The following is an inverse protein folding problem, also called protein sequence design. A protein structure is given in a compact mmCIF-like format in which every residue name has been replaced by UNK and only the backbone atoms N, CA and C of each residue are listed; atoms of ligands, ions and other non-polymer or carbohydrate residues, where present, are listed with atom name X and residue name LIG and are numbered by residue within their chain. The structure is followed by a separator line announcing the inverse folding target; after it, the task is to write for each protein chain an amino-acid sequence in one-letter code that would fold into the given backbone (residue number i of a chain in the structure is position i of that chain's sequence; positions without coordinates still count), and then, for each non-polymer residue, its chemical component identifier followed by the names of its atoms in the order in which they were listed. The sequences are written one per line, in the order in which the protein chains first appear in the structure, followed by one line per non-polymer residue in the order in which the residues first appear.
data_IF_624548109937
#
_entry.id   IF_624548109937
#
_cell.length_a   1.000
_cell.length_b   1.000
_cell.length_c   1.000
_cell.angle_alpha   90.00
_cell.angle_beta   90.00
_cell.angle_gamma   90.00
#
_symmetry.space_group_name_H-M   'P 1'
#
loop_
_entity.id
_entity.type
_entity.pdbx_description
1 polymer ?
#
# COMPACT_ATOMS: atom_id res chain seq x y z
N UNK A 1 5.68 13.56 -5.35
CA UNK A 1 6.29 12.27 -5.72
C UNK A 1 5.44 11.14 -6.36
N UNK A 2 4.64 12.26 -7.79
CA UNK A 2 3.83 10.95 -8.40
C UNK A 2 4.41 10.28 -9.67
N UNK A 3 5.35 10.21 -9.79
CA UNK A 3 6.02 9.78 -11.37
C UNK A 3 6.82 8.57 -10.98
N UNK A 4 6.71 8.04 -9.73
CA UNK A 4 7.32 6.56 -9.82
C UNK A 4 6.47 5.49 -9.95
N UNK A 5 4.83 5.67 -9.87
CA UNK A 5 4.26 4.75 -10.26
C UNK A 5 4.23 4.02 -11.48
N UNK A 6 4.13 4.91 -12.43
CA UNK A 6 4.50 5.22 -14.10
C UNK A 6 5.20 3.91 -14.32
N UNK A 7 6.59 4.29 -14.03
CA UNK A 7 7.83 3.59 -14.54
C UNK A 7 7.95 2.01 -14.46
N UNK A 8 6.95 1.74 -13.53
CA UNK A 8 7.15 -0.23 -12.54
C UNK A 8 5.51 -0.68 -13.64
N UNK A 9 4.65 0.29 -14.47
CA UNK A 9 3.90 -0.58 -15.33
C UNK A 9 4.58 -0.28 -16.67
N UNK A 10 5.19 0.22 -16.93
CA UNK A 10 6.35 0.38 -18.44
C UNK A 10 7.47 -1.01 -18.10
N UNK A 11 8.24 -1.20 -16.94
CA UNK A 11 8.73 -2.18 -17.07
C UNK A 11 7.65 -3.58 -16.63
N UNK A 12 7.06 -3.75 -16.33
CA UNK A 12 6.06 -4.77 -16.71
C UNK A 12 5.22 -5.25 -18.47
N UNK A 13 5.06 -4.23 -18.42
CA UNK A 13 5.06 -4.68 -20.17
C UNK A 13 6.18 -4.50 -21.08
N UNK A 14 7.37 -3.77 -20.88
CA UNK A 14 8.70 -4.83 -21.43
C UNK A 14 9.01 -6.31 -21.52
N UNK A 15 8.44 -6.62 -20.40
CA UNK A 15 9.15 -8.46 -20.04
C UNK A 15 8.38 -9.13 -20.93
N UNK A 16 6.96 -8.89 -21.33
CA UNK A 16 6.72 -9.71 -22.08
C UNK A 16 6.70 -9.01 -23.56
N UNK A 17 7.42 -8.52 -24.13
CA UNK A 17 7.89 -8.43 -25.71
C UNK A 17 8.98 -9.39 -25.75
N UNK A 18 10.07 -10.11 -24.86
CA UNK A 18 11.18 -10.97 -25.27
C UNK A 18 10.87 -12.61 -25.13
N UNK A 19 9.41 -13.06 -25.09
CA UNK A 19 9.31 -14.35 -24.87
C UNK A 19 8.54 -14.43 -26.61
N UNK A 20 9.70 -14.65 -27.68
CA UNK A 20 9.00 -15.18 -28.83
C UNK A 20 9.66 -16.63 -28.96
N UNK A 21 8.65 -17.36 -28.50
CA UNK A 21 8.74 -18.56 -28.83
C UNK A 21 9.54 -19.01 -30.71
N UNK A 22 10.11 -20.11 -30.77
CA UNK A 22 10.73 -20.90 -31.70
C UNK A 22 9.89 -21.44 -32.78
N UNK A 23 9.05 -20.56 -33.31
CA UNK A 23 8.19 -20.93 -34.79
C UNK A 23 8.72 -22.18 -35.38
N UNK A 24 8.01 -23.63 -35.67
CA UNK A 24 8.17 -24.08 -36.82
C UNK A 24 7.38 -23.81 -38.28
N UNK A 25 8.08 -23.64 -38.95
CA UNK A 25 7.44 -22.78 -39.83
C UNK A 25 6.05 -23.34 -40.75
N UNK A 26 5.68 -24.72 -40.39
CA UNK A 26 4.65 -25.55 -41.18
C UNK A 26 3.32 -25.42 -40.18
N UNK A 27 3.19 -24.54 -38.93
CA UNK A 27 1.83 -24.26 -38.31
C UNK A 27 1.83 -22.59 -38.05
N UNK A 28 1.53 -22.06 -38.94
CA UNK A 28 0.79 -21.10 -39.11
C UNK A 28 -0.52 -20.26 -38.44
N UNK A 29 -1.03 -19.97 -37.53
CA UNK A 29 -2.59 -19.85 -37.46
C UNK A 29 -2.41 -18.60 -37.70
N UNK A 30 -2.52 -17.51 -38.15
CA UNK A 30 -3.06 -16.80 -39.13
C UNK A 30 -4.06 -15.90 -37.89
N UNK A 31 -4.21 -15.03 -36.81
CA UNK A 31 -4.88 -14.39 -35.90
C UNK A 31 -5.64 -13.03 -36.76
N UNK A 32 -6.87 -12.99 -36.24
CA UNK A 32 -7.38 -11.94 -37.20
C UNK A 32 -7.55 -10.30 -36.02
N UNK A 33 -6.67 -10.45 -35.03
CA UNK A 33 -6.83 -9.55 -34.01
C UNK A 33 -7.65 -8.83 -33.35
N UNK A 34 -8.30 -10.18 -33.26
CA UNK A 34 -10.04 -9.97 -32.44
C UNK A 34 -10.02 -10.99 -31.05
N UNK A 35 -9.82 -10.18 -30.59
CA UNK A 35 -9.57 -11.26 -28.88
C UNK A 35 -11.03 -12.90 -29.00
N UNK A 36 -12.40 -12.09 -29.23
CA UNK A 36 -12.87 -13.35 -29.47
C UNK A 36 -12.91 -14.04 -30.84
N UNK A 37 -12.56 -13.79 -32.28
CA UNK A 37 -12.28 -14.53 -33.18
C UNK A 37 -10.88 -15.71 -33.25
N UNK A 38 -9.83 -14.66 -32.59
CA UNK A 38 -8.78 -15.36 -31.93
C UNK A 38 -8.91 -16.26 -31.09
N UNK A 39 -9.62 -16.59 -30.57
CA UNK A 39 -10.10 -17.43 -29.06
C UNK A 39 -10.83 -18.82 -29.46
N UNK A 40 -11.54 -18.37 -30.34
CA UNK A 40 -12.56 -19.55 -31.09
C UNK A 40 -11.33 -20.12 -32.09
N UNK A 41 -10.91 -19.52 -32.97
CA UNK A 41 -9.50 -19.81 -34.10
C UNK A 41 -8.56 -20.76 -33.00
N UNK A 42 -8.20 -20.45 -32.01
CA UNK A 42 -7.92 -21.19 -31.12
C UNK A 42 -7.79 -22.24 -30.60
N UNK A 43 -9.24 -22.46 -29.93
CA UNK A 43 -10.29 -23.43 -29.41
C UNK A 43 -10.73 -24.39 -30.24
N UNK A 44 -10.98 -24.03 -31.73
CA UNK A 44 -11.10 -25.29 -32.77
C UNK A 44 -9.50 -25.88 -33.19
N UNK A 45 -8.82 -25.50 -32.95
CA UNK A 45 -7.43 -25.59 -34.18
C UNK A 45 -6.68 -26.22 -33.12
N UNK A 46 -6.94 -26.55 -31.34
CA UNK A 46 -6.93 -27.38 -30.46
C UNK A 46 -7.01 -29.60 -31.03
N UNK A 47 -5.54 -29.82 -31.45
CA UNK A 47 -5.68 -31.05 -31.66
C UNK A 47 -5.27 -31.68 -30.64
N UNK A 48 -6.55 -32.74 -30.34
CA UNK A 48 -6.89 -33.69 -29.06
C UNK A 48 -5.36 -34.45 -29.28
N UNK A 49 -4.33 -34.55 -28.82
CA UNK A 49 -3.37 -35.35 -28.12
C UNK A 49 -3.90 -36.91 -28.07
N UNK A 50 -3.38 -37.96 -28.89
CA UNK A 50 -4.07 -39.56 -28.76
C UNK A 50 -3.58 -39.52 -27.24
N UNK A 51 -4.62 -40.06 -26.48
CA UNK A 51 -4.10 -40.16 -24.82
C UNK A 51 -4.14 -41.52 -24.80
N UNK A 52 -2.85 -41.38 -23.91
CA UNK A 52 -2.75 -42.91 -23.56
C UNK A 52 -2.93 -43.41 -21.54
N UNK A 53 -3.61 -44.10 -21.89
CA UNK A 53 -4.62 -43.89 -20.37
C UNK A 53 -3.32 -44.69 -18.90
N UNK A 54 -2.72 -45.17 -19.41
CA UNK A 54 -1.51 -44.99 -18.28
C UNK A 54 -0.60 -44.47 -18.29
N UNK A 55 -0.07 -43.14 -18.91
CA UNK A 55 0.34 -41.84 -18.62
C UNK A 55 -0.14 -41.00 -18.38
N UNK A 56 -1.47 -40.95 -19.08
CA UNK A 56 -1.97 -39.54 -18.15
C UNK A 56 -2.59 -40.07 -16.47
N UNK A 57 -2.60 -41.11 -15.89
CA UNK A 57 -2.91 -41.45 -14.60
C UNK A 57 -1.48 -40.83 -13.67
N UNK A 58 -0.54 -40.02 -14.31
CA UNK A 58 1.03 -39.91 -13.59
C UNK A 58 0.35 -38.20 -13.66
N UNK A 59 0.80 -37.49 -12.20
CA UNK A 59 0.18 -35.90 -12.08
C UNK A 59 1.46 -35.66 -13.03
N UNK A 60 0.79 -34.58 -13.52
CA UNK A 60 1.62 -33.63 -14.07
C UNK A 60 2.35 -32.78 -13.39
N UNK A 61 3.83 -32.30 -13.91
CA UNK A 61 4.41 -31.70 -13.44
C UNK A 61 3.89 -30.27 -13.33
N UNK A 62 4.69 -29.55 -12.24
CA UNK A 62 4.21 -28.31 -11.88
C UNK A 62 5.13 -27.35 -12.34
N UNK A 63 4.81 -25.99 -13.15
CA UNK A 63 5.52 -24.98 -13.38
C UNK A 63 5.84 -24.32 -12.28
N UNK A 64 7.05 -23.95 -11.81
CA UNK A 64 7.62 -23.07 -10.97
C UNK A 64 7.75 -21.65 -10.60
N UNK A 65 7.94 -21.49 -12.16
CA UNK A 65 7.70 -19.73 -13.16
C UNK A 65 6.43 -19.70 -12.69
N UNK A 66 5.06 -20.40 -13.01
CA UNK A 66 3.81 -20.31 -13.21
C UNK A 66 3.59 -20.09 -11.41
N UNK A 67 3.70 -21.17 -10.71
CA UNK A 67 3.10 -20.53 -9.33
C UNK A 67 3.65 -19.97 -8.04
N UNK A 68 5.06 -19.28 -8.75
CA UNK A 68 5.08 -18.17 -8.23
C UNK A 68 4.73 -17.02 -8.66
N UNK A 69 4.48 -16.99 -9.99
CA UNK A 69 3.85 -15.60 -10.54
C UNK A 69 2.27 -15.72 -10.15
N UNK A 70 1.46 -16.71 -9.90
CA UNK A 70 0.50 -16.75 -9.53
C UNK A 70 0.34 -16.47 -7.89
N UNK A 71 1.23 -16.36 -6.87
CA UNK A 71 1.31 -16.48 -5.65
C UNK A 71 1.81 -14.72 -5.24
N UNK A 72 2.60 -14.25 -6.78
CA UNK A 72 2.94 -12.50 -5.85
C UNK A 72 1.75 -11.57 -6.65
N UNK A 73 1.02 -12.49 -7.36
CA UNK A 73 -0.22 -11.54 -7.60
C UNK A 73 -1.24 -11.54 -6.61
N UNK A 74 -1.46 -12.81 -5.97
CA UNK A 74 -2.57 -13.12 -5.08
C UNK A 74 -1.87 -14.49 -4.21
N UNK A 75 -1.50 -13.74 -3.08
CA UNK A 75 -0.93 -14.75 -1.84
C UNK A 75 -1.42 -15.99 -1.91
N UNK A 76 -1.28 -17.20 -1.96
CA UNK A 76 -1.79 -18.88 -1.65
C UNK A 76 -1.87 -18.83 -2.87
N UNK A 77 -2.42 -18.81 -4.12
CA UNK A 77 -2.74 -19.01 -4.99
C UNK A 77 -1.74 -19.95 -6.02
N UNK A 78 -0.37 -19.66 -6.06
CA UNK A 78 0.92 -20.85 -6.43
C UNK A 78 1.26 -22.21 -5.43
N UNK A 79 0.35 -21.71 -4.51
CA UNK A 79 0.38 -22.60 -3.36
C UNK A 79 -0.83 -23.78 -3.44
N UNK A 80 -2.02 -23.50 -4.29
CA UNK A 80 -3.23 -24.01 -4.55
C UNK A 80 -2.68 -24.70 -5.71
N UNK A 81 -2.34 -24.32 -6.61
CA UNK A 81 -1.93 -24.46 -8.22
C UNK A 81 -0.87 -25.92 -8.02
N UNK A 82 -0.09 -25.99 -6.52
CA UNK A 82 0.99 -26.46 -6.28
C UNK A 82 -0.14 -27.51 -5.28
N UNK A 83 -1.56 -28.02 -5.13
CA UNK A 83 -1.93 -28.76 -3.90
C UNK A 83 -1.09 -28.76 -2.63
N UNK A 84 -0.70 -27.64 -2.24
CA UNK A 84 -0.47 -27.39 -0.90
C UNK A 84 -1.55 -26.62 -0.03
N UNK A 85 -2.71 -26.72 0.28
CA UNK A 85 -3.64 -26.25 0.69
C UNK A 85 -3.53 -25.74 1.59
N UNK A 86 -3.22 -26.05 2.78
CA UNK A 86 -3.24 -25.46 4.67
C UNK A 86 -1.65 -24.38 4.49
N UNK A 87 -0.75 -24.50 3.57
CA UNK A 87 0.09 -23.33 3.26
C UNK A 87 -0.60 -22.52 2.58
N UNK A 88 -1.46 -22.17 1.84
CA UNK A 88 -2.41 -21.72 1.11
C UNK A 88 -3.19 -21.00 1.92
N UNK A 89 -3.57 -21.36 3.10
CA UNK A 89 -5.05 -21.20 3.86
C UNK A 89 -3.95 -20.24 5.13
N UNK A 90 -2.72 -20.50 4.91
CA UNK A 90 -1.97 -19.29 6.18
C UNK A 90 -1.47 -17.98 5.03
N UNK A 91 -1.39 -18.05 3.77
CA UNK A 91 -1.19 -16.80 3.09
C UNK A 91 -2.50 -15.72 3.04
N UNK A 92 -3.28 -16.75 2.88
CA UNK A 92 -4.69 -15.91 2.52
C UNK A 92 -5.34 -15.36 3.94
N UNK A 93 -4.67 -16.32 5.25
CA UNK A 93 -5.44 -15.71 6.45
C UNK A 93 -4.55 -14.42 7.11
N UNK A 94 -3.14 -14.93 6.28
CA UNK A 94 -1.90 -13.35 6.81
C UNK A 94 -2.66 -12.06 6.17
N UNK A 95 -2.41 -12.20 4.96
CA UNK A 95 -3.15 -11.39 4.08
C UNK A 95 -4.82 -10.62 4.57
N UNK A 96 -5.88 -11.03 4.54
CA UNK A 96 -6.43 -10.93 5.41
C UNK A 96 -6.65 -9.95 6.94
N UNK A 97 -5.82 -10.66 7.40
CA UNK A 97 -5.29 -9.99 8.99
C UNK A 97 -4.47 -8.36 8.37
N UNK A 98 -3.88 -8.43 7.37
CA UNK A 98 -3.15 -7.08 7.42
C UNK A 98 -4.06 -6.56 6.47
N UNK A 99 -4.77 -6.66 5.66
CA UNK A 99 -5.42 -5.61 5.17
C UNK A 99 -6.47 -5.42 5.48
N UNK A 100 -7.20 -5.98 6.88
CA UNK A 100 -8.39 -5.58 7.92
C UNK A 100 -7.66 -4.81 8.50
N UNK A 101 -6.07 -5.24 9.27
CA UNK A 101 -5.40 -3.68 10.10
C UNK A 101 -5.04 -2.39 9.18
N UNK A 102 -4.73 -2.74 8.26
CA UNK A 102 -4.46 -1.45 6.77
C UNK A 102 -5.96 -0.57 6.91
N UNK A 103 -7.08 -1.12 6.61
CA UNK A 103 -8.05 -0.64 6.54
C UNK A 103 -8.68 0.45 7.54
N UNK A 104 -8.62 -0.69 8.86
CA UNK A 104 -8.83 -0.21 10.89
C UNK A 104 -8.48 0.90 11.10
N UNK A 105 -6.97 0.97 11.08
CA UNK A 105 -6.07 1.99 10.99
C UNK A 105 -5.77 3.18 10.10
N UNK A 106 -6.29 3.13 9.06
CA UNK A 106 -6.31 4.19 8.30
C UNK A 106 -7.62 5.00 8.74
N UNK A 107 -9.11 4.26 8.45
CA UNK A 107 -9.62 4.96 9.30
C UNK A 107 -10.01 5.82 10.56
N UNK A 108 -9.44 4.88 11.48
CA UNK A 108 -9.41 5.31 12.81
C UNK A 108 -7.97 6.47 12.78
N UNK A 109 -7.05 6.87 11.63
CA UNK A 109 -6.55 7.65 11.65
C UNK A 109 -7.08 9.36 11.32
N UNK A 110 -8.12 8.54 10.23
CA UNK A 110 -8.80 9.45 9.56
C UNK A 110 -9.55 10.22 10.58
N UNK A 111 -10.73 9.44 11.63
CA UNK A 111 -11.43 9.92 12.50
C UNK A 111 -10.93 10.29 13.70
N UNK A 112 -9.92 10.70 13.71
CA UNK A 112 -8.55 11.16 14.58
C UNK A 112 -8.15 12.19 14.53
N UNK A 113 -7.85 12.55 13.04
CA UNK A 113 -7.93 13.70 11.89
C UNK A 113 -8.81 14.67 12.38
N UNK A 114 -10.04 13.83 11.90
CA UNK A 114 -10.99 14.60 12.15
C UNK A 114 -11.52 15.38 13.38
N UNK A 115 -11.46 14.52 14.38
CA UNK A 115 -11.59 15.32 15.68
C UNK A 115 -10.44 15.96 16.31
N UNK A 116 -9.17 16.37 16.21
CA UNK A 116 -8.13 17.22 15.99
C UNK A 116 -8.23 17.99 15.35
N UNK A 117 -8.81 18.09 14.01
CA UNK A 117 -8.98 19.91 13.66
C UNK A 117 -10.51 20.16 13.82
N UNK A 118 -11.60 19.87 14.14
CA UNK A 118 -12.57 20.15 15.06
C UNK A 118 -12.09 20.52 16.09
N UNK A 119 -11.37 20.13 17.41
CA UNK A 119 -10.77 20.42 17.93
C UNK A 119 -10.34 22.14 17.94
N UNK A 120 -9.40 22.52 17.11
CA UNK A 120 -8.65 23.44 16.95
C UNK A 120 -9.76 24.85 16.27
N UNK A 121 -10.60 24.08 15.19
CA UNK A 121 -11.60 24.74 14.51
C UNK A 121 -12.88 24.95 15.40
N UNK A 122 -12.77 25.07 17.15
CA UNK A 122 -14.04 25.34 17.56
C UNK A 122 -13.86 26.70 17.94
N UNK A 123 -13.60 27.67 16.99
CA UNK A 123 -13.51 29.42 17.23
C UNK A 123 -14.23 29.87 18.20
N UNK A 124 -15.90 29.56 19.01
CA UNK A 124 -16.51 29.81 19.53
C UNK A 124 -16.56 29.31 21.13
N UNK A 125 -15.86 28.49 21.22
CA UNK A 125 -15.71 27.53 22.67
C UNK A 125 -14.56 28.12 23.22
N UNK A 126 -15.39 28.27 24.46
CA UNK A 126 -13.84 29.06 25.43
C UNK A 126 -12.72 28.52 25.86
N UNK A 127 -13.33 26.97 26.01
CA UNK A 127 -12.50 26.16 26.49
C UNK A 127 -10.94 25.85 25.83
N UNK A 128 -11.60 25.77 24.51
CA UNK A 128 -10.71 25.35 23.64
C UNK A 128 -10.65 26.39 22.03
N UNK A 129 -10.14 26.57 21.70
CA UNK A 129 -9.97 27.19 20.49
C UNK A 129 -7.93 27.49 19.85
N UNK A 130 -8.04 27.54 18.67
CA UNK A 130 -6.94 28.03 17.84
C UNK A 130 -7.56 29.37 16.58
N UNK A 131 -7.25 30.41 17.32
CA UNK A 131 -7.65 31.40 16.37
C UNK A 131 -6.39 32.37 15.74
N UNK A 132 -6.15 32.22 14.15
CA UNK A 132 -5.06 32.95 13.60
C UNK A 132 -5.31 34.42 13.47
N UNK A 133 -6.42 35.05 14.25
CA UNK A 133 -6.41 36.51 14.59
C UNK A 133 -5.49 36.55 16.00
N UNK A 134 -5.85 35.60 16.53
CA UNK A 134 -4.84 35.70 18.26
C UNK A 134 -3.91 35.49 17.20
N UNK A 135 -2.91 35.09 17.15
CA UNK A 135 -1.46 34.92 15.86
C UNK A 135 -1.05 35.85 15.78
N UNK A 136 -2.14 36.72 14.83
CA UNK A 136 -1.29 37.70 14.03
C UNK A 136 -1.17 39.01 15.03
N UNK A 137 -2.08 38.80 16.11
CA UNK A 137 -1.78 39.83 17.09
C UNK A 137 -0.70 40.02 18.23
N UNK A 138 -0.52 38.60 18.68
CA UNK A 138 0.76 38.01 19.08
C UNK A 138 1.85 37.99 18.05
N UNK A 139 1.83 38.02 16.70
CA UNK A 139 2.83 38.07 15.79
C UNK A 139 3.48 39.73 16.24
N UNK A 140 2.16 40.80 15.69
CA UNK A 140 2.91 41.80 15.94
C UNK A 140 3.30 41.90 17.32
N UNK A 141 2.76 42.07 18.13
CA UNK A 141 2.52 42.43 19.85
C UNK A 141 4.65 42.45 19.69
N UNK A 142 4.37 40.93 19.77
CA UNK A 142 6.02 40.80 20.09
C UNK A 142 7.09 40.69 19.38
N UNK A 143 6.74 40.20 17.82
CA UNK A 143 7.64 40.39 16.80
C UNK A 143 7.87 41.62 15.81
N UNK A 144 6.60 42.72 16.22
CA UNK A 144 7.03 43.79 15.48
C UNK A 144 6.40 45.47 16.61
N UNK A 145 6.78 44.84 17.72
CA UNK A 145 7.05 46.52 18.74
C UNK A 145 5.40 46.71 18.85
N UNK A 146 4.19 46.21 18.10
CA UNK A 146 2.75 46.29 18.44
C UNK A 146 2.46 47.52 17.34
N UNK A 147 2.73 47.27 16.20
CA UNK A 147 2.68 48.00 14.93
C UNK A 147 0.98 48.14 14.41
N UNK A 148 0.94 48.75 14.65
CA UNK A 148 -0.67 49.26 13.93
C UNK A 148 -0.98 49.03 12.60
N UNK A 149 -0.42 49.94 12.00
CA UNK A 149 -0.42 49.79 10.29
C UNK A 149 -0.23 48.80 9.54
N UNK A 150 0.67 47.55 10.32
CA UNK A 150 0.79 45.85 10.14
C UNK A 150 -0.53 45.35 10.72
N UNK A 151 -0.59 45.60 11.46
CA UNK A 151 -2.12 44.79 11.72
C UNK A 151 -3.09 45.36 11.21
N UNK A 152 -3.51 46.17 10.74
CA UNK A 152 -4.55 46.31 10.13
C UNK A 152 -4.12 45.99 8.82
N UNK A 153 -3.50 45.80 8.34
CA UNK A 153 -3.05 45.11 6.61
C UNK A 153 -3.12 43.46 6.98
N UNK A 154 -2.94 42.98 8.26
CA UNK A 154 -3.23 41.46 8.42
C UNK A 154 -4.69 41.05 8.30
N UNK A 155 -5.36 41.60 9.57
CA UNK A 155 -6.92 41.62 10.48
C UNK A 155 -7.22 42.15 9.05
N UNK A 156 -8.48 41.83 8.23
CA UNK A 156 -9.44 42.45 7.46
C UNK A 156 -10.62 42.53 7.64
N UNK A 157 -11.30 41.93 8.84
CA UNK A 157 -12.51 41.79 9.54
C UNK A 157 -12.19 41.84 11.20
N UNK A 158 -13.21 42.74 11.82
CA UNK A 158 -13.04 42.37 13.36
C UNK A 158 -14.61 41.96 13.75
N UNK A 159 -15.16 41.48 13.07
CA UNK A 159 -16.60 40.81 12.91
C UNK A 159 -16.44 39.57 13.65
N UNK A 160 -16.80 39.75 15.16
CA UNK A 160 -16.50 37.85 16.01
C UNK A 160 -17.56 37.08 15.33
N UNK A 161 -18.68 37.12 14.56
CA UNK A 161 -19.41 36.30 14.26
C UNK A 161 -18.81 35.38 12.89
N UNK A 162 -17.30 36.12 12.49
CA UNK A 162 -16.85 35.08 11.80
C UNK A 162 -15.64 34.31 11.74
N UNK A 163 -15.62 33.23 11.24
CA UNK A 163 -14.40 32.06 11.51
C UNK A 163 -13.02 33.15 11.78
N UNK A 164 -12.35 32.66 12.61
CA UNK A 164 -10.82 33.58 12.40
C UNK A 164 -10.29 33.47 11.44
N UNK A 165 -10.03 32.21 10.45
CA UNK A 165 -9.20 32.00 9.01
C UNK A 165 -9.77 33.40 7.48
N UNK A 166 -11.18 33.53 8.23
CA UNK A 166 -11.95 34.21 7.43
C UNK A 166 -11.59 36.04 7.35
N UNK A 167 -11.07 36.18 8.31
CA UNK A 167 -10.87 37.69 8.85
C UNK A 167 -9.51 37.62 8.37
N UNK A 168 -8.92 37.32 8.15
CA UNK A 168 -7.10 37.50 7.98
C UNK A 168 -6.56 37.25 6.36
N UNK A 169 -5.87 38.33 5.78
CA UNK A 169 -5.14 38.47 4.56
C UNK A 169 -4.00 37.52 4.69
N UNK A 170 -4.39 36.18 4.29
CA UNK A 170 -2.94 35.36 4.43
C UNK A 170 -1.81 35.93 3.62
N UNK A 171 -2.18 36.85 2.86
CA UNK A 171 -0.17 36.86 2.24
C UNK A 171 0.39 38.00 3.24
N UNK A 172 -0.36 39.51 3.61
CA UNK A 172 -0.14 40.13 4.73
C UNK A 172 0.76 38.97 5.55
N UNK A 173 -0.15 37.98 6.48
CA UNK A 173 -0.09 37.51 7.27
C UNK A 173 1.45 37.05 7.21
N UNK A 174 1.75 36.04 6.02
CA UNK A 174 2.43 35.08 5.30
C UNK A 174 3.66 35.90 4.98
N UNK A 175 3.46 37.23 4.80
CA UNK A 175 4.90 37.93 4.44
C UNK A 175 5.57 38.67 5.78
N UNK A 176 4.73 38.51 6.83
CA UNK A 176 5.00 39.02 8.01
C UNK A 176 5.65 37.83 9.20
N UNK A 177 5.81 36.20 9.13
CA UNK A 177 6.46 35.89 9.41
C UNK A 177 7.84 35.63 8.89
N UNK A 178 8.19 35.63 9.76
CA UNK A 178 10.06 35.19 9.90
C UNK A 178 10.65 33.80 10.09
N UNK A 179 9.36 32.95 10.37
CA UNK A 179 10.24 31.64 10.37
C UNK A 179 10.16 30.84 9.44
N UNK A 180 10.90 29.65 9.61
CA UNK A 180 11.00 28.49 8.81
C UNK A 180 9.97 27.98 7.71
N UNK A 181 8.67 28.21 8.09
CA UNK A 181 7.50 27.62 7.66
C UNK A 181 6.58 28.66 7.90
N UNK A 182 5.93 28.99 6.88
CA UNK A 182 4.92 30.14 7.28
C UNK A 182 3.38 28.95 7.03
N UNK A 183 2.47 30.01 8.06
CA UNK A 183 0.85 29.44 8.55
C UNK A 183 0.36 29.46 6.89
N UNK A 184 -0.20 27.86 6.14
CA UNK A 184 -0.52 27.94 4.59
C UNK A 184 -2.36 28.16 5.16
N UNK A 185 -2.84 28.65 3.89
CA UNK A 185 -4.01 29.04 4.70
C UNK A 185 -5.01 27.88 5.32
N UNK A 186 -6.07 27.96 5.54
CA UNK A 186 -7.00 27.45 6.47
C UNK A 186 -7.52 25.71 5.90
N UNK A 187 -8.06 24.90 6.27
CA UNK A 187 -8.43 23.80 5.73
C UNK A 187 -7.54 22.49 5.27
N UNK A 188 -6.06 22.88 4.03
CA UNK A 188 -5.18 22.15 4.17
C UNK A 188 -4.54 21.72 5.54
N UNK A 189 -4.33 20.14 5.41
CA UNK A 189 -3.75 19.41 6.42
C UNK A 189 -2.63 20.15 6.61
N UNK A 190 -1.67 20.42 5.84
CA UNK A 190 -0.38 21.47 6.33
C UNK A 190 -0.73 22.34 7.63
N UNK A 191 -1.63 23.17 7.72
CA UNK A 191 -2.21 24.19 8.51
C UNK A 191 -2.54 23.55 10.08
N UNK A 192 -3.32 22.75 9.98
CA UNK A 192 -3.24 21.86 11.41
C UNK A 192 -2.20 21.01 11.99
N UNK A 193 -0.74 21.11 10.61
CA UNK A 193 0.15 20.43 11.54
C UNK A 193 1.13 21.54 12.03
N UNK A 194 0.70 22.67 11.64
CA UNK A 194 1.60 23.72 11.94
C UNK A 194 1.31 23.84 13.29
N UNK A 195 0.19 24.46 13.55
CA UNK A 195 -0.11 24.70 14.74
C UNK A 195 0.00 23.87 15.78
N UNK A 196 0.27 22.29 15.88
CA UNK A 196 0.30 21.50 16.60
C UNK A 196 1.31 20.86 16.84
N UNK A 197 2.20 21.83 16.14
CA UNK A 197 3.95 20.67 15.39
C UNK A 197 5.06 21.63 16.17
N UNK A 198 4.36 22.92 15.97
CA UNK A 198 6.34 24.09 16.13
C UNK A 198 4.65 25.30 17.12
N UNK A 199 6.17 25.39 18.11
CA UNK A 199 5.74 26.04 19.21
C UNK A 199 5.64 27.66 19.12
N UNK A 200 5.94 27.94 17.65
CA UNK A 200 6.04 29.49 16.99
C UNK A 200 4.41 29.79 16.79
N UNK A 201 3.23 28.54 16.46
CA UNK A 201 2.15 28.84 16.82
C UNK A 201 1.40 28.92 17.79
N UNK A 202 2.16 29.03 19.19
CA UNK A 202 1.22 28.60 20.11
C UNK A 202 0.49 29.90 20.43
N UNK A 203 0.89 31.38 19.84
CA UNK A 203 0.33 32.52 20.09
C UNK A 203 -1.06 32.72 19.87
N UNK A 204 -1.70 31.43 19.12
CA UNK A 204 -3.00 31.38 18.34
C UNK A 204 -4.18 30.78 19.26
N UNK A 205 -3.54 29.82 20.45
CA UNK A 205 -4.38 29.34 21.63
C UNK A 205 -5.28 30.31 22.27
N UNK A 206 -6.60 29.58 22.90
CA UNK A 206 -6.78 30.34 23.38
C UNK A 206 -6.65 30.61 24.79
N UNK A 207 -5.65 29.26 25.36
CA UNK A 207 -4.78 29.57 26.88
C UNK A 207 -3.53 29.60 26.66
N UNK A 208 -3.07 30.32 26.06
CA UNK A 208 -1.61 30.75 25.78
C UNK A 208 -1.26 32.06 26.86
N UNK A 209 -0.36 31.90 27.60
CA UNK A 209 -0.27 32.70 28.41
C UNK A 209 1.45 33.21 28.57
N UNK A 210 2.36 32.54 27.12
CA UNK A 210 3.84 32.78 27.34
C UNK A 210 4.28 34.09 26.80
N UNK A 211 3.68 35.17 26.96
CA UNK A 211 3.59 36.26 26.19
C UNK A 211 5.10 35.93 24.67
N UNK A 212 6.02 36.87 25.20
CA UNK A 212 7.22 37.08 23.65
C UNK A 212 7.54 35.06 24.04
N UNK A 213 7.62 34.50 25.31
CA UNK A 213 8.03 32.60 24.79
C UNK A 213 7.45 32.13 24.13
N UNK A 214 7.56 32.41 22.78
CA UNK A 214 6.75 31.20 22.56
C UNK A 214 7.21 29.88 22.04
N UNK A 215 8.48 29.63 23.14
CA UNK A 215 8.21 27.79 23.30
C UNK A 215 7.42 27.99 24.48
N UNK A 216 6.79 28.54 25.45
CA UNK A 216 5.98 27.94 26.13
C UNK A 216 4.39 27.12 25.54
N UNK A 217 4.62 25.58 26.30
CA UNK A 217 4.07 24.97 25.95
C UNK A 217 2.50 25.07 26.53
N UNK A 218 1.02 25.42 26.18
CA UNK A 218 -0.33 25.69 26.84
C UNK A 218 -1.03 24.03 26.92
N UNK A 219 -1.41 23.96 27.98
CA UNK A 219 -2.56 22.72 28.34
C UNK A 219 -3.07 22.25 26.76
N UNK A 220 -3.98 23.58 25.95
CA UNK A 220 -4.65 23.14 25.10
C UNK A 220 -3.72 22.80 23.41
N UNK A 221 -2.65 23.68 23.46
CA UNK A 221 -1.15 22.78 22.62
C UNK A 221 -0.99 21.60 22.58
N UNK A 222 -0.47 20.85 23.81
CA UNK A 222 -0.40 19.68 24.37
C UNK A 222 -1.01 18.52 23.81
N UNK A 223 -2.32 18.91 24.31
CA UNK A 223 -3.67 18.10 24.13
C UNK A 223 -3.58 17.74 22.96
N UNK A 224 -3.61 19.09 21.83
CA UNK A 224 -4.05 19.36 20.38
C UNK A 224 -3.02 18.38 20.10
N UNK A 225 -1.60 18.49 20.14
CA UNK A 225 -0.56 18.04 19.35
C UNK A 225 -0.24 16.57 20.11
N UNK A 226 -0.48 15.91 21.48
CA UNK A 226 -1.15 14.97 21.33
C UNK A 226 -1.96 13.72 20.71
N UNK A 227 -3.29 14.35 20.60
CA UNK A 227 -4.39 13.84 19.69
C UNK A 227 -3.70 13.79 18.24
N UNK A 228 -2.88 14.54 17.29
CA UNK A 228 -2.17 14.68 16.79
C UNK A 228 -1.66 13.33 16.27
N UNK A 229 0.08 13.27 17.51
CA UNK A 229 0.08 11.50 17.75
C UNK A 229 -0.11 10.80 17.59
N UNK A 230 -1.38 10.63 18.03
CA UNK A 230 -2.26 9.78 18.04
C UNK A 230 -2.75 9.17 16.67
N UNK A 231 -3.24 10.08 15.95
CA UNK A 231 -3.52 9.92 14.41
C UNK A 231 -2.64 9.76 13.85
N UNK A 232 -1.23 9.98 13.91
CA UNK A 232 0.51 9.47 13.37
C UNK A 232 0.65 8.11 13.53
N UNK A 233 0.22 7.69 14.94
CA UNK A 233 0.31 6.20 15.43
C UNK A 233 -0.73 5.63 14.80
N UNK A 234 -1.50 5.55 13.96
CA UNK A 234 -2.77 4.92 13.49
C UNK A 234 -2.47 4.78 11.98
N UNK A 235 -2.13 5.87 10.98
CA UNK A 235 -1.71 5.73 9.92
C UNK A 235 -0.37 5.43 9.93
N UNK A 236 0.71 5.21 10.82
CA UNK A 236 1.78 4.45 10.77
C UNK A 236 1.93 2.99 11.01
N UNK A 237 0.48 2.81 11.70
CA UNK A 237 -0.07 1.37 11.70
C UNK A 237 -0.53 0.45 10.95
N UNK A 238 -1.31 1.26 10.01
CA UNK A 238 -1.99 1.41 8.68
C UNK A 238 -0.61 0.20 7.70
N UNK A 239 0.03 1.92 7.40
CA UNK A 239 1.35 1.89 6.59
C UNK A 239 2.38 0.55 7.11
N UNK A 240 2.73 0.14 8.34
CA UNK A 240 3.10 -0.91 8.60
C UNK A 240 2.31 -2.07 7.98
N UNK A 241 1.38 -2.22 8.01
CA UNK A 241 0.33 -3.60 7.91
C UNK A 241 0.38 -3.36 6.24
N UNK A 242 0.61 -3.06 5.63
CA UNK A 242 0.49 -2.06 4.40
C UNK A 242 1.98 -2.72 3.76
N UNK A 243 2.72 -2.55 4.36
CA UNK A 243 4.58 -3.03 4.30
C UNK A 243 4.22 -4.71 4.35
N UNK A 244 3.25 -4.74 5.24
CA UNK A 244 3.11 -6.82 5.52
C UNK A 244 2.76 -7.45 4.49
N UNK A 245 1.87 -6.77 4.03
CA UNK A 245 1.15 -6.84 2.51
C UNK A 245 2.11 -7.21 1.94
N UNK A 246 2.86 -6.47 1.10
CA UNK A 246 4.16 -6.77 0.27
C UNK A 246 5.25 -7.94 0.52
N UNK A 247 5.67 -7.35 1.60
CA UNK A 247 6.01 -9.29 2.21
C UNK A 247 5.58 -10.35 2.06
N UNK A 248 4.21 -10.56 2.61
CA UNK A 248 3.72 -11.53 2.57
C UNK A 248 3.41 -12.29 0.97
N UNK A 249 3.15 -10.99 0.11
CA UNK A 249 3.24 -11.69 -1.62
C UNK A 249 4.48 -11.90 -1.99
N UNK A 250 5.38 -11.95 -1.10
CA UNK A 250 7.00 -11.80 -2.00
C UNK A 250 7.45 -12.80 -1.48
N UNK A 251 6.84 -13.22 -0.10
CA UNK A 251 7.08 -14.95 0.83
C UNK A 251 6.31 -15.97 0.02
N UNK A 252 5.42 -15.59 -0.22
CA UNK A 252 4.15 -16.16 -0.72
C UNK A 252 4.68 -16.59 -2.22
N UNK A 253 4.91 -15.75 -3.11
CA UNK A 253 5.71 -16.58 -4.23
C UNK A 253 6.91 -17.10 -4.17
N UNK A 254 7.57 -16.84 -3.22
CA UNK A 254 8.97 -17.51 -3.00
C UNK A 254 8.83 -19.02 -2.61
N UNK A 255 7.77 -19.46 -1.41
CA UNK A 255 7.44 -20.27 -1.23
C UNK A 255 6.32 -21.32 -2.25
N UNK A 256 5.72 -20.63 -3.12
CA UNK A 256 5.30 -21.25 -4.23
C UNK A 256 6.31 -21.83 -5.52
N UNK A 257 7.35 -21.16 -5.66
CA UNK A 257 8.03 -21.90 -6.42
C UNK A 257 8.87 -22.98 -6.01
N UNK A 258 9.21 -23.01 -4.65
CA UNK A 258 9.98 -23.96 -3.37
C UNK A 258 8.98 -25.16 -3.53
N UNK A 259 7.20 -24.87 -3.21
CA UNK A 259 6.77 -26.13 -3.56
C UNK A 259 6.55 -26.42 -4.72
N UNK A 260 6.64 -25.84 -6.03
CA UNK A 260 6.39 -26.63 -7.40
C UNK A 260 7.29 -27.16 -7.58
N UNK A 261 8.51 -27.07 -6.88
CA UNK A 261 9.89 -27.81 -7.00
C UNK A 261 9.38 -29.50 -6.04
N UNK A 262 9.30 -29.17 -4.92
CA UNK A 262 9.41 -30.16 -4.08
C UNK A 262 8.26 -31.17 -4.81
N UNK A 263 7.52 -30.58 -5.11
CA UNK A 263 6.38 -31.49 -5.86
C UNK A 263 7.04 -32.39 -6.49
N UNK A 264 7.36 -31.51 -7.81
CA UNK A 264 7.86 -32.23 -9.02
C UNK A 264 9.09 -33.00 -8.70
N UNK A 265 9.84 -33.18 -7.29
CA UNK A 265 11.04 -34.18 -6.71
C UNK A 265 10.02 -35.02 -6.04
N UNK A 266 8.68 -34.79 -5.84
CA UNK A 266 8.16 -36.21 -5.08
C UNK A 266 7.55 -36.98 -6.20
N UNK A 267 6.62 -36.08 -7.04
CA UNK A 267 6.47 -37.10 -8.56
C UNK A 267 7.49 -37.58 -9.17
N UNK A 268 8.87 -37.38 -8.96
CA UNK A 268 10.10 -38.09 -9.65
C UNK A 268 10.38 -39.22 -9.11
N UNK A 269 9.78 -39.62 -8.30
CA UNK A 269 9.79 -40.45 -7.17
C UNK A 269 8.89 -41.69 -7.42
N UNK A 270 8.88 -42.47 -8.35
CA UNK A 270 7.76 -43.30 -9.50
C UNK A 270 8.03 -44.55 -9.66
N UNK A 271 7.23 -45.85 -9.39
CA UNK A 271 7.48 -47.01 -10.47
C UNK A 271 7.59 -47.08 -11.36
N UNK A 272 8.33 -47.96 -12.29
CA UNK A 272 8.66 -48.29 -13.34
C UNK A 272 7.66 -49.16 -13.85
N UNK A 273 7.10 -49.87 -15.24
CA UNK A 273 6.78 -51.20 -14.70
C UNK A 273 7.96 -51.56 -15.98
N UNK A 274 9.38 -52.67 -15.71
CA UNK A 274 10.22 -52.68 -16.85
C UNK A 274 9.25 -54.19 -17.16
N UNK A 275 9.48 -54.10 -18.89
CA UNK A 275 8.97 -55.66 -19.40
C UNK A 275 10.34 -56.25 -19.50
N UNK A 276 9.91 -57.64 -18.65
CA UNK A 276 11.25 -58.44 -18.55
C UNK A 276 10.55 -59.65 -20.07
N UNK A 277 11.55 -59.64 -20.95
CA UNK A 277 11.18 -60.77 -22.20
C UNK A 277 11.75 -62.36 -21.26
N UNK A 278 11.21 -63.04 -21.37
CA UNK A 278 11.41 -64.37 -20.56
C UNK A 278 11.28 -65.45 -22.45
N UNK A 279 11.99 -66.33 -21.90
CA UNK A 279 11.61 -67.50 -23.09
C UNK A 279 10.34 -67.98 -23.31
N UNK A 280 9.02 -67.63 -22.72
CA UNK A 280 8.07 -67.90 -22.53
C UNK A 280 7.26 -66.53 -22.60
N UNK A 281 7.40 -65.93 -22.62
CA UNK A 281 6.50 -64.05 -23.22
C UNK A 281 7.06 -62.93 -22.65
N UNK A 282 6.59 -61.85 -22.79
CA UNK A 282 7.22 -60.77 -22.07
C UNK A 282 6.12 -60.67 -20.90
N UNK A 283 6.76 -60.19 -19.17
CA UNK A 283 5.88 -60.34 -18.19
C UNK A 283 6.12 -59.01 -18.19
N UNK A 284 5.73 -58.10 -17.40
CA UNK A 284 5.50 -56.64 -16.93
C UNK A 284 5.86 -56.74 -15.57
N UNK A 285 6.94 -56.24 -14.81
CA UNK A 285 7.31 -56.27 -13.57
C UNK A 285 7.28 -54.84 -12.88
N UNK A 286 6.96 -54.55 -12.09
CA UNK A 286 6.72 -52.96 -11.67
C UNK A 286 7.79 -52.80 -10.40
N UNK A 287 8.91 -52.23 -11.09
CA UNK A 287 9.75 -51.57 -10.61
C UNK A 287 9.67 -50.26 -9.83
N UNK A 288 10.32 -50.07 -8.40
CA UNK A 288 10.30 -48.67 -8.00
C UNK A 288 11.78 -48.41 -7.83
N UNK A 289 12.17 -47.34 -8.62
CA UNK A 289 13.13 -46.54 -8.78
C UNK A 289 13.88 -45.49 -8.14
N UNK A 290 14.00 -45.54 -7.27
CA UNK A 290 14.53 -44.22 -6.08
C UNK A 290 15.84 -43.50 -6.69
N UNK A 291 15.82 -42.38 -6.73
CA UNK A 291 17.02 -41.60 -7.15
C UNK A 291 16.82 -40.35 -6.14
N UNK A 292 18.03 -40.51 -5.35
CA UNK A 292 17.97 -39.75 -3.69
C UNK A 292 19.66 -38.93 -4.76
N UNK A 293 19.02 -37.26 -5.03
CA UNK A 293 20.52 -36.67 -5.58
C UNK A 293 20.91 -36.04 -4.11
N UNK A 294 22.14 -36.11 -3.33
CA UNK A 294 22.54 -35.21 -2.38
C UNK A 294 23.27 -33.79 -2.45
#
# INVERSE_FOLDING_TARGET
MKTTKIFLLFLFLMISAFVFGQENPDNKIELTGSLFADSKIISSNYIELNRNPMADDLPSKKSPVLSGVLSAIIPGAGQVYNEDWWIAGIFVAVEAALITTAITYDNKGDDQTEFFENYADDYNNPDHNWSVVRYAEWLVEFEYNNDPELLNRIIISNDPNLPPWERINWAELNAAETGSHNLPPHGEQQYYEMIGKYHQYAGGWNDYTGGANNSQISPNFDYYSGLRGQANDYYNTSSTAVIGIYINHLLSAAEAVWGATRFNNNLAVNFRVEPINTATGTELIPTLNMKFSF
#
